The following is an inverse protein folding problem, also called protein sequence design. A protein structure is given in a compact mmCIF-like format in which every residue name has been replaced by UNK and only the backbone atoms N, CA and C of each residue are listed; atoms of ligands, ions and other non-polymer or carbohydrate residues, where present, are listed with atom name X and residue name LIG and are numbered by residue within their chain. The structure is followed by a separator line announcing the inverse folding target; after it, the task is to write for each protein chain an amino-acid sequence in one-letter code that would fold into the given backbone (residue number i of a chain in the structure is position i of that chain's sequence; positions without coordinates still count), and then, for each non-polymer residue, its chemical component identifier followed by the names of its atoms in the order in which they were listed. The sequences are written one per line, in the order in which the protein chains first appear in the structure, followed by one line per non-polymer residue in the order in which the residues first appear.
data_IF_950774919655
#
_entry.id   IF_950774919655
#
_cell.length_a   1.000
_cell.length_b   1.000
_cell.length_c   1.000
_cell.angle_alpha   90.00
_cell.angle_beta   90.00
_cell.angle_gamma   90.00
#
_symmetry.space_group_name_H-M   'P 1'
#
loop_
_entity.id
_entity.type
_entity.pdbx_description
1 polymer ?
#
# COMPACT_ATOMS: atom_id res chain seq x y z
N UNK A 1 -1.59 19.59 -7.88
CA UNK A 1 -0.38 18.84 -7.81
C UNK A 1 -0.73 17.36 -7.54
N UNK A 2 -0.42 16.80 -8.49
CA UNK A 2 -0.59 15.36 -8.63
C UNK A 2 0.08 14.13 -7.19
N UNK A 3 -0.74 13.97 -6.63
CA UNK A 3 -0.02 13.01 -5.46
C UNK A 3 -0.52 11.33 -6.36
N UNK A 4 0.74 10.66 -5.97
CA UNK A 4 0.50 9.07 -6.64
C UNK A 4 1.30 8.21 -5.05
N UNK A 5 0.39 7.36 -4.72
CA UNK A 5 0.93 6.75 -3.63
C UNK A 5 1.41 5.01 -4.24
N UNK A 6 2.30 4.59 -4.05
CA UNK A 6 2.85 3.55 -4.70
C UNK A 6 2.89 2.20 -3.71
N UNK A 7 2.61 1.39 -3.38
CA UNK A 7 2.41 0.29 -2.79
C UNK A 7 3.12 -0.97 -2.41
N UNK A 8 3.48 -1.44 -1.94
CA UNK A 8 4.14 -2.87 -2.00
C UNK A 8 4.09 -3.86 -0.97
N UNK A 9 3.91 -5.46 -0.94
CA UNK A 9 3.99 -6.04 0.24
C UNK A 9 4.76 -7.33 -0.22
N UNK A 10 5.29 -7.85 0.91
CA UNK A 10 5.84 -8.98 0.76
C UNK A 10 5.94 -10.08 1.78
N UNK A 11 6.18 -11.35 1.91
CA UNK A 11 6.43 -12.41 3.11
C UNK A 11 7.55 -12.96 2.47
N UNK A 12 8.36 -13.30 3.75
CA UNK A 12 9.15 -14.12 3.85
C UNK A 12 9.08 -15.65 4.56
N UNK A 13 8.78 -16.94 3.85
CA UNK A 13 8.27 -18.28 4.58
C UNK A 13 9.61 -18.76 5.16
N UNK A 14 11.10 -18.66 4.92
CA UNK A 14 12.22 -19.25 5.40
C UNK A 14 11.98 -18.20 6.84
N UNK A 15 11.61 -16.70 6.93
CA UNK A 15 11.64 -16.22 8.65
C UNK A 15 10.48 -15.58 9.28
N UNK A 16 9.21 -16.75 8.58
CA UNK A 16 7.54 -16.55 9.20
C UNK A 16 7.90 -14.52 9.31
N UNK A 17 7.93 -13.46 8.42
CA UNK A 17 7.75 -12.38 8.73
C UNK A 17 7.54 -11.63 7.19
N UNK A 18 6.88 -10.73 7.73
CA UNK A 18 6.20 -9.71 6.26
C UNK A 18 7.23 -8.64 6.20
N UNK A 19 6.67 -7.69 5.40
CA UNK A 19 7.58 -6.45 5.02
C UNK A 19 6.47 -5.32 3.78
N UNK A 20 6.27 -4.33 4.25
CA UNK A 20 5.80 -3.28 3.39
C UNK A 20 6.78 -2.16 2.58
N UNK A 21 6.45 -1.80 2.02
CA UNK A 21 7.21 -1.02 1.57
C UNK A 21 6.18 0.18 0.34
N UNK A 22 6.21 1.52 0.27
CA UNK A 22 5.67 2.56 -0.35
C UNK A 22 6.57 3.95 -0.25
N UNK A 23 6.07 4.33 -1.39
CA UNK A 23 6.54 5.31 -1.99
C UNK A 23 5.56 6.65 -2.19
N UNK A 24 5.57 7.87 -1.90
CA UNK A 24 4.46 8.57 -2.40
C UNK A 24 5.20 9.64 -3.36
N UNK A 25 5.22 10.19 -4.42
CA UNK A 25 5.21 10.88 -5.51
C UNK A 25 4.34 12.57 -5.36
N UNK A 26 4.84 13.30 -5.39
CA UNK A 26 4.75 14.60 -5.80
C UNK A 26 4.58 14.84 -7.38
N UNK A 27 4.33 15.49 -8.21
CA UNK A 27 4.27 15.67 -9.61
C UNK A 27 5.86 14.82 -9.97
N UNK A 28 5.86 13.41 -9.53
CA UNK A 28 6.13 12.92 -10.60
C UNK A 28 7.67 12.22 -9.96
N UNK A 29 8.14 13.57 -8.71
CA UNK A 29 8.99 13.39 -7.46
C UNK A 29 9.26 12.89 -6.37
N UNK A 30 9.82 12.01 -6.38
CA UNK A 30 9.75 10.90 -4.71
C UNK A 30 9.92 12.05 -4.00
N UNK A 31 8.75 12.35 -2.67
CA UNK A 31 8.70 13.16 -1.04
C UNK A 31 8.60 12.42 -0.11
N UNK A 32 8.60 11.19 -0.22
CA UNK A 32 8.58 9.62 1.17
C UNK A 32 8.87 8.32 0.73
N UNK A 33 9.09 8.08 1.43
CA UNK A 33 9.64 6.22 1.40
C UNK A 33 9.23 6.08 2.60
N UNK A 34 8.39 4.80 2.76
CA UNK A 34 8.57 4.38 4.16
C UNK A 34 8.87 2.39 4.24
N UNK A 35 9.14 1.77 4.97
CA UNK A 35 9.43 0.59 4.70
C UNK A 35 9.07 0.06 6.26
N UNK A 36 8.94 -1.22 6.92
CA UNK A 36 8.59 -2.00 8.05
C UNK A 36 8.41 -3.46 8.09
N UNK A 37 9.23 -4.10 8.58
CA UNK A 37 9.08 -5.56 8.98
C UNK A 37 7.63 -5.69 10.43
N UNK A 38 7.07 -6.67 9.56
CA UNK A 38 6.27 -7.46 10.54
C UNK A 38 6.24 -8.86 10.83
N UNK A 39 6.14 -9.24 11.83
CA UNK A 39 6.31 -10.93 12.47
C UNK A 39 4.30 -11.21 12.69
N UNK A 40 4.44 -12.58 11.99
CA UNK A 40 3.03 -13.15 12.52
C UNK A 40 1.90 -12.46 11.79
N UNK A 41 2.19 -12.23 9.86
CA UNK A 41 1.90 -11.76 8.81
C UNK A 41 1.49 -12.32 7.85
N UNK A 42 0.44 -11.86 6.92
CA UNK A 42 0.55 -13.05 5.76
C UNK A 42 1.19 -11.98 4.30
N UNK A 43 0.84 -12.41 3.29
CA UNK A 43 1.40 -11.68 2.18
C UNK A 43 -0.03 -10.62 1.87
N UNK A 44 -1.41 -11.00 1.86
CA UNK A 44 -2.19 -10.41 1.90
C UNK A 44 -2.56 -9.29 3.16
N UNK A 45 -1.81 -9.56 4.12
CA UNK A 45 -2.08 -8.78 5.15
C UNK A 45 -0.96 -7.20 4.69
N UNK A 46 0.48 -7.47 4.55
CA UNK A 46 1.48 -6.88 3.79
C UNK A 46 0.78 -5.97 2.84
N UNK A 47 0.30 -6.23 1.70
CA UNK A 47 -0.55 -5.82 0.62
C UNK A 47 -1.11 -4.81 0.99
N UNK A 48 -2.25 -4.85 2.05
CA UNK A 48 -3.08 -3.84 2.45
C UNK A 48 -2.42 -3.55 3.60
N UNK A 49 -1.85 -3.75 4.36
CA UNK A 49 -1.34 -2.56 5.44
C UNK A 49 -0.03 -1.14 4.78
N UNK A 50 0.52 -2.21 3.81
CA UNK A 50 0.69 -0.79 2.92
C UNK A 50 0.07 0.38 2.71
N UNK A 51 -0.94 -0.11 2.06
CA UNK A 51 -2.34 0.86 1.63
C UNK A 51 -2.55 1.59 2.75
N UNK A 52 -2.59 1.12 3.76
CA UNK A 52 -3.75 1.43 5.31
C UNK A 52 -2.31 2.77 5.81
N UNK A 53 -0.85 2.54 6.15
CA UNK A 53 -0.12 2.94 6.31
C UNK A 53 0.13 4.80 5.32
N UNK A 54 -0.01 4.15 4.16
CA UNK A 54 0.20 4.92 3.33
C UNK A 54 -1.11 6.07 3.57
N UNK A 55 -2.09 5.56 3.98
CA UNK A 55 -3.09 6.53 3.81
C UNK A 55 -3.30 7.42 5.33
N UNK A 56 -2.55 6.49 5.83
CA UNK A 56 -2.32 7.53 7.24
C UNK A 56 -1.11 8.38 7.44
N UNK A 57 -0.08 8.93 6.26
CA UNK A 57 0.47 9.89 6.13
C UNK A 57 -0.16 11.24 5.71
N UNK A 58 -1.55 10.95 5.34
CA UNK A 58 -2.12 12.16 4.63
C UNK A 58 -2.74 12.66 5.72
N UNK A 59 -2.41 13.90 6.04
CA UNK A 59 -2.96 14.71 6.99
C UNK A 59 -3.48 16.00 6.33
N UNK A 60 -3.29 16.60 5.63
CA UNK A 60 -3.27 17.83 5.19
C UNK A 60 -4.52 17.61 3.68
N UNK A 61 -5.48 18.70 3.07
CA UNK A 61 -5.83 18.91 1.84
C UNK A 61 -4.82 18.37 0.80
N UNK A 62 -5.23 17.53 -0.65
CA UNK A 62 -4.68 17.77 -1.56
C UNK A 62 -5.47 17.55 -2.53
N UNK A 63 -4.93 17.58 -3.63
CA UNK A 63 -6.22 17.62 -5.06
C UNK A 63 -6.85 16.10 -5.53
N UNK A 64 -5.84 15.56 -5.62
CA UNK A 64 -5.61 14.23 -6.52
C UNK A 64 -4.90 13.17 -5.51
N UNK A 65 -5.19 11.64 -5.16
CA UNK A 65 -4.53 10.99 -4.83
C UNK A 65 -4.39 9.24 -5.85
N UNK A 66 -3.86 9.06 -6.50
CA UNK A 66 -3.52 7.85 -6.88
C UNK A 66 -3.14 6.56 -6.32
N UNK A 67 -3.92 5.44 -5.65
CA UNK A 67 -2.92 4.53 -5.05
C UNK A 67 -2.53 3.57 -6.54
N UNK A 68 -1.51 2.75 -6.35
CA UNK A 68 -0.99 2.17 -7.24
C UNK A 68 -0.26 0.88 -6.43
N UNK A 69 -1.48 -0.17 -6.67
CA UNK A 69 -0.70 -1.79 -5.89
C UNK A 69 -0.91 -2.89 -7.22
N UNK A 70 0.22 -3.58 -7.01
CA UNK A 70 -0.42 -4.99 -7.79
C UNK A 70 -1.14 -6.25 -6.93
N UNK A 71 -1.64 -5.81 -6.27
CA UNK A 71 -2.57 -6.55 -5.40
C UNK A 71 -3.46 -7.34 -5.93
N UNK A 72 -4.30 -7.99 -6.44
CA UNK A 72 -5.69 -7.70 -7.35
C UNK A 72 -6.64 -8.03 -6.08
N UNK A 73 -5.83 -8.42 -4.68
CA UNK A 73 -7.31 -8.68 -3.68
C UNK A 73 -7.07 -7.66 -2.58
N UNK A 74 -6.15 -6.47 -2.47
CA UNK A 74 -6.42 -5.03 -2.53
C UNK A 74 -7.46 -4.44 -3.42
N UNK A 75 -7.14 -4.50 -4.58
CA UNK A 75 -8.16 -3.33 -5.75
C UNK A 75 -9.37 -4.38 -6.01
N UNK A 76 -9.59 -5.68 -5.37
CA UNK A 76 -10.83 -5.83 -5.63
C UNK A 76 -11.32 -6.14 -4.47
N UNK A 77 -10.76 -6.26 -3.10
CA UNK A 77 -11.76 -5.84 -2.01
C UNK A 77 -12.55 -3.94 -1.66
N UNK A 78 -11.25 -3.20 -2.44
CA UNK A 78 -11.28 -1.74 -1.81
C UNK A 78 -12.03 -1.36 -3.21
N UNK A 79 -12.29 -1.86 -4.57
CA UNK A 79 -13.00 -1.15 -5.56
C UNK A 79 -14.36 -1.87 -6.46
N UNK A 80 -14.07 -3.48 -6.10
CA UNK A 80 -14.87 -4.25 -6.96
C UNK A 80 -15.65 -4.97 -6.49
N UNK A 81 -16.23 -4.41 -4.75
CA UNK A 81 -17.30 -5.32 -4.42
C UNK A 81 -16.80 -6.83 -3.63
N UNK A 82 -15.84 -7.10 -3.79
CA UNK A 82 -15.37 -8.02 -3.70
C UNK A 82 -15.31 -8.77 -2.34
N UNK A 83 -16.10 -9.37 -1.49
CA UNK A 83 -16.08 -10.29 -0.55
C UNK A 83 -14.96 -10.16 0.69
N UNK A 84 -15.10 -9.30 1.44
CA UNK A 84 -13.67 -9.26 2.82
C UNK A 84 -14.01 -10.42 3.38
N UNK A 85 -13.74 -11.66 3.38
CA UNK A 85 -13.75 -12.62 4.50
C UNK A 85 -13.12 -12.94 5.31
N UNK A 86 -11.60 -12.22 4.86
CA UNK A 86 -10.49 -12.34 5.69
C UNK A 86 -9.90 -11.10 5.67
N UNK A 87 -9.00 -10.86 7.27
CA UNK A 87 -8.53 -9.49 7.44
C UNK A 87 -9.50 -8.75 7.46
N UNK A 88 -10.97 -9.15 8.55
CA UNK A 88 -11.96 -8.18 8.49
C UNK A 88 -11.43 -7.17 9.38
N UNK A 89 -10.21 -6.90 10.51
CA UNK A 89 -10.24 -5.46 11.28
C UNK A 89 -9.13 -4.83 10.57
N UNK A 90 -8.18 -5.16 9.30
CA UNK A 90 -7.61 -4.60 8.62
C UNK A 90 -8.46 -3.68 7.76
N UNK A 91 -9.53 -4.49 7.17
CA UNK A 91 -10.63 -3.53 6.25
C UNK A 91 -11.43 -2.68 7.25
N UNK A 92 -12.04 -2.92 8.19
CA UNK A 92 -11.83 -1.65 9.19
C UNK A 92 -11.09 -0.67 9.60
N UNK A 93 -9.85 -1.07 9.35
CA UNK A 93 -8.91 0.35 9.28
C UNK A 93 -8.41 0.79 8.08
N UNK A 94 -8.78 0.05 7.20
CA UNK A 94 -8.98 0.89 5.92
C UNK A 94 -9.98 1.73 5.56
N UNK A 95 -11.14 0.85 5.92
CA UNK A 95 -12.55 2.06 5.55
C UNK A 95 -12.26 3.15 6.64
N UNK A 96 -11.40 3.16 7.76
CA UNK A 96 -11.85 4.03 8.41
C UNK A 96 -10.90 5.28 7.87
N UNK A 97 -9.84 5.16 7.90
CA UNK A 97 -8.87 5.52 7.04
C UNK A 97 -8.67 6.10 5.51
N UNK A 98 -9.93 5.14 4.67
CA UNK A 98 -10.13 5.64 3.54
C UNK A 98 -11.21 7.11 4.06
N UNK A 99 -12.20 6.55 4.61
CA UNK A 99 -13.10 7.83 4.58
C UNK A 99 -12.02 8.68 5.57
N UNK A 100 -11.52 9.07 6.18
CA UNK A 100 -10.58 10.35 6.62
C UNK A 100 -9.79 11.29 5.33
N UNK A 101 -9.50 9.98 4.44
CA UNK A 101 -8.49 10.86 3.51
C UNK A 101 -9.66 11.32 2.05
N UNK A 102 -10.77 10.53 2.28
CA UNK A 102 -11.89 11.21 1.45
C UNK A 102 -12.21 12.92 1.52
N UNK A 103 -12.29 12.79 2.93
CA UNK A 103 -12.78 14.37 3.31
C UNK A 103 -11.38 15.23 2.75
N UNK A 104 -10.55 14.54 2.62
CA UNK A 104 -8.96 15.85 2.33
C UNK A 104 -8.70 15.79 1.33
N UNK A 105 -9.43 14.77 0.29
CA UNK A 105 -8.85 14.57 -0.77
C UNK A 105 -10.30 14.16 -1.62
N UNK A 106 -11.16 14.47 -2.13
CA UNK A 106 -12.40 14.27 -3.10
C UNK A 106 -12.22 13.07 -4.27
N UNK A 107 -10.65 13.20 -4.47
CA UNK A 107 -10.17 12.30 -5.71
C UNK A 107 -8.98 11.48 -5.95
N UNK A 108 -9.87 10.10 -5.60
CA UNK A 108 -8.93 9.11 -5.13
C UNK A 108 -9.37 7.81 -6.25
N UNK A 109 -7.90 7.77 -6.78
CA UNK A 109 -8.42 6.36 -8.06
C UNK A 109 -7.45 5.73 -7.39
N UNK A 110 -7.64 4.16 -7.89
CA UNK A 110 -7.40 2.70 -7.44
C UNK A 110 -6.60 2.60 -8.35
N UNK A 111 -5.09 2.16 -8.78
CA UNK A 111 -5.04 1.47 -10.04
C UNK A 111 -4.19 0.16 -9.96
N UNK A 112 -4.69 -0.77 -10.34
CA UNK A 112 -4.02 -1.92 -10.73
C UNK A 112 -2.79 -1.82 -11.61
N UNK A 113 -1.36 -2.59 -11.14
CA UNK A 113 -0.21 -2.37 -11.76
C UNK A 113 -0.44 -3.97 -12.08
N UNK A 114 0.53 -4.45 -13.16
CA UNK A 114 1.14 -5.79 -13.42
C UNK A 114 1.97 -6.22 -12.46
N UNK A 115 2.60 -5.21 -11.94
CA UNK A 115 4.25 -5.19 -10.96
C UNK A 115 5.51 -5.56 -12.10
N UNK A 116 6.38 -5.50 -11.72
CA UNK A 116 7.62 -5.72 -12.60
C UNK A 116 7.48 -5.59 -14.17
N UNK A 117 7.13 -4.56 -14.76
CA UNK A 117 6.75 -4.27 -15.71
C UNK A 117 7.87 -3.39 -16.67
N UNK A 118 8.93 -3.28 -15.70
CA UNK A 118 10.02 -2.46 -15.47
C UNK A 118 9.45 -1.21 -15.14
N UNK A 119 8.33 -0.53 -14.43
CA UNK A 119 8.32 0.52 -13.58
C UNK A 119 8.61 0.62 -12.78
N UNK A 120 9.55 2.23 -12.53
CA UNK A 120 10.50 1.85 -11.44
C UNK A 120 10.28 1.92 -10.06
N UNK A 121 8.89 3.07 -10.02
CA UNK A 121 8.45 2.81 -8.44
C UNK A 121 7.85 1.78 -7.86
N UNK A 122 7.25 0.80 -8.94
CA UNK A 122 6.79 -0.31 -8.64
C UNK A 122 7.91 -1.04 -7.75
N UNK A 123 9.15 -0.99 -9.01
CA UNK A 123 10.47 -2.28 -8.40
C UNK A 123 10.73 -1.70 -6.94
N UNK A 124 10.94 -0.38 -6.89
CA UNK A 124 11.69 0.44 -5.88
C UNK A 124 10.55 -0.20 -4.45
N UNK A 125 9.24 -0.19 -4.61
CA UNK A 125 8.62 -0.53 -3.72
C UNK A 125 9.07 -2.39 -2.85
N UNK A 126 8.60 -3.03 -4.07
CA UNK A 126 8.78 -4.63 -4.34
C UNK A 126 10.17 -4.39 -3.10
N UNK A 127 11.40 -4.14 -3.73
CA UNK A 127 12.46 -4.13 -3.31
C UNK A 127 12.77 -3.41 -1.83
N UNK A 128 11.57 -2.77 -1.34
CA UNK A 128 11.95 -1.89 0.19
C UNK A 128 10.95 -3.31 1.07
N UNK A 129 9.97 -3.59 0.14
CA UNK A 129 9.12 -4.65 0.95
C UNK A 129 9.77 -5.85 1.50
N UNK A 130 10.45 -6.29 0.33
CA UNK A 130 11.75 -7.53 0.03
C UNK A 130 12.60 -7.76 1.37
N UNK A 131 13.05 -6.31 1.36
CA UNK A 131 13.71 -5.96 2.44
C UNK A 131 13.74 -5.77 3.63
N UNK A 132 12.13 -5.53 4.03
CA UNK A 132 12.02 -5.05 5.25
C UNK A 132 11.27 -6.68 5.55
N UNK A 133 10.58 -7.38 5.11
CA UNK A 133 10.61 -9.28 5.27
C UNK A 133 11.83 -9.76 5.95
N UNK A 134 12.69 -9.35 5.20
CA UNK A 134 14.38 -10.13 5.28
C UNK A 134 15.28 -9.92 6.95
N UNK A 135 14.04 -8.61 6.97
CA UNK A 135 15.27 -8.12 8.61
C UNK A 135 15.25 -8.67 9.44
N UNK A 136 16.43 -8.81 9.93
CA UNK A 136 16.70 -9.44 11.36
C UNK A 136 16.20 -8.54 12.48
N UNK A 137 15.44 -9.01 13.36
CA UNK A 137 14.66 -7.99 14.24
C UNK A 137 14.34 -8.78 15.69
#
# INVERSE_FOLDING_TARGET
MKYILITDGAYSSARDQGGIGLVFLRDEEKILEYSKMYKGVTNNMMELGAVIIGLRFIKKPIDSLTIISDSMYVIGCATKGWKRKKNVKLWEEFDRQYSRVKELCPNITFVHTKGHNGDKWNEYCDKLAVSASKQIG
#
